data_IF_126123595696
#
_entry.id   IF_126123595696
#
_cell.length_a   1.000
_cell.length_b   1.000
_cell.length_c   1.000
_cell.angle_alpha   90.00
_cell.angle_beta   90.00
_cell.angle_gamma   90.00
#
_symmetry.space_group_name_H-M   'P 1'
#
loop_
_entity.id
_entity.type
_entity.pdbx_description
1 polymer ?
#
# COMPACT_ATOMS: atom_id res chain seq x y z
N UNK A 1 -11.20 6.03 -10.66
CA UNK A 1 -10.24 5.81 -9.67
C UNK A 1 -9.29 4.98 -10.00
N UNK A 2 -7.66 5.43 -9.87
CA UNK A 2 -6.76 4.39 -10.22
C UNK A 2 -5.68 3.76 -9.19
N UNK A 3 -5.13 2.96 -8.59
CA UNK A 3 -4.36 2.65 -7.73
C UNK A 3 -2.96 1.04 -8.23
N UNK A 4 -1.96 0.89 -7.62
CA UNK A 4 -1.33 0.49 -8.03
C UNK A 4 -1.43 0.35 -6.52
N UNK A 5 -1.43 -1.42 -5.74
CA UNK A 5 -1.14 -1.67 -4.25
C UNK A 5 0.03 -2.40 -4.10
N UNK A 6 1.08 -2.39 -4.06
CA UNK A 6 1.69 -3.97 -4.28
C UNK A 6 1.98 -3.91 -2.79
N UNK A 7 2.61 -5.65 -2.58
CA UNK A 7 2.85 -6.07 -1.37
C UNK A 7 3.43 -5.87 -0.76
N UNK A 8 4.95 -5.66 -1.35
CA UNK A 8 6.14 -5.48 -1.19
C UNK A 8 7.18 -4.58 -1.96
N UNK A 9 8.42 -4.19 -1.37
CA UNK A 9 9.05 -3.23 -2.80
C UNK A 9 10.41 -4.07 -3.47
N UNK A 10 10.53 -5.19 -2.83
CA UNK A 10 12.01 -6.27 -3.85
C UNK A 10 11.57 -7.25 -4.11
N UNK A 11 12.27 -7.92 -5.14
CA UNK A 11 12.12 -9.68 -5.28
C UNK A 11 13.52 -9.26 -5.19
N UNK A 12 13.88 -11.06 -4.37
CA UNK A 12 14.88 -11.90 -4.30
C UNK A 12 15.35 -11.83 -5.78
N UNK A 13 17.02 -10.71 -5.82
CA UNK A 13 17.63 -10.67 -6.62
C UNK A 13 17.40 -9.67 -7.87
N UNK A 14 16.25 -9.10 -7.36
CA UNK A 14 16.23 -7.65 -8.50
C UNK A 14 16.60 -5.98 -7.64
N UNK A 15 16.45 -5.00 -8.23
CA UNK A 15 16.43 -3.60 -7.75
C UNK A 15 15.29 -3.59 -6.71
N UNK A 16 15.10 -2.63 -6.34
CA UNK A 16 14.09 -1.61 -5.82
C UNK A 16 13.14 -1.16 -6.21
N UNK A 17 11.77 -1.31 -6.48
CA UNK A 17 10.46 -1.39 -7.38
C UNK A 17 11.44 -1.96 -8.94
N UNK A 18 11.93 -2.75 -9.06
CA UNK A 18 12.27 -2.90 -10.31
C UNK A 18 10.83 -4.02 -10.94
N UNK A 19 10.43 -5.13 -10.04
CA UNK A 19 9.30 -5.54 -10.75
C UNK A 19 7.84 -5.29 -10.66
N UNK A 20 8.22 -3.61 -10.40
CA UNK A 20 6.67 -2.87 -10.06
C UNK A 20 6.61 -2.07 -11.49
N UNK A 21 7.79 -2.00 -12.05
CA UNK A 21 8.07 -1.00 -13.36
C UNK A 21 7.30 -1.66 -14.49
N UNK A 22 6.55 -2.53 -15.04
CA UNK A 22 6.12 -2.73 -15.79
C UNK A 22 4.55 -2.43 -15.33
N UNK A 23 4.05 -2.45 -14.38
CA UNK A 23 2.49 -2.35 -13.98
C UNK A 23 2.21 -1.35 -13.37
N UNK A 24 3.52 -0.30 -13.40
CA UNK A 24 3.30 1.88 -13.36
C UNK A 24 3.52 1.82 -14.89
N UNK A 25 3.95 1.30 -15.86
CA UNK A 25 4.25 1.83 -16.77
C UNK A 25 3.15 1.68 -17.66
N UNK A 26 2.29 0.64 -17.24
CA UNK A 26 1.01 0.08 -18.08
C UNK A 26 -0.29 1.25 -17.44
N UNK A 27 0.33 1.80 -16.27
CA UNK A 27 -0.95 2.60 -15.39
C UNK A 27 -0.95 3.78 -15.63
N UNK A 28 0.63 4.39 -16.05
CA UNK A 28 1.00 6.12 -15.70
C UNK A 28 0.35 6.88 -16.36
N UNK A 29 0.26 6.27 -17.82
CA UNK A 29 -0.08 7.19 -19.13
C UNK A 29 0.54 8.70 -19.21
N UNK A 30 -0.30 9.41 -19.35
CA UNK A 30 0.29 10.85 -19.68
C UNK A 30 0.59 11.61 -17.98
N UNK A 31 0.89 11.01 -17.16
CA UNK A 31 0.83 11.35 -15.86
C UNK A 31 2.46 11.53 -15.36
N UNK A 32 2.77 12.54 -14.85
CA UNK A 32 4.08 13.13 -14.52
C UNK A 32 4.45 13.05 -13.56
N UNK A 33 3.47 14.18 -12.88
CA UNK A 33 4.21 14.90 -11.41
C UNK A 33 3.47 14.09 -10.15
N UNK A 34 4.66 13.43 -9.69
CA UNK A 34 4.68 12.52 -8.65
C UNK A 34 4.44 13.41 -6.69
N UNK A 35 3.57 13.70 -6.39
CA UNK A 35 4.17 13.45 -4.92
C UNK A 35 3.93 12.31 -4.04
N UNK A 36 5.99 12.35 -3.48
CA UNK A 36 6.00 11.34 -2.50
C UNK A 36 5.86 11.39 -1.23
N UNK A 37 4.98 10.44 -0.82
CA UNK A 37 4.89 10.75 1.02
C UNK A 37 5.70 9.60 1.95
N UNK A 38 6.87 10.40 2.11
CA UNK A 38 7.94 9.37 2.98
C UNK A 38 7.45 8.71 4.06
N UNK A 39 6.82 9.55 4.77
CA UNK A 39 6.63 8.98 6.17
C UNK A 39 6.53 7.94 7.42
N UNK A 40 6.52 6.91 5.85
CA UNK A 40 6.12 5.69 6.97
C UNK A 40 8.20 4.87 7.07
N UNK A 41 9.00 6.10 6.60
CA UNK A 41 10.47 5.78 6.93
C UNK A 41 10.81 6.00 7.84
N UNK A 42 10.86 5.01 9.12
CA UNK A 42 12.11 5.71 10.20
C UNK A 42 13.02 5.59 10.53
N UNK A 43 14.44 4.27 9.51
CA UNK A 43 15.47 4.20 10.16
C UNK A 43 16.45 4.65 8.56
N UNK A 44 15.57 5.70 8.27
CA UNK A 44 16.62 6.45 6.90
C UNK A 44 15.89 8.21 7.06
N UNK A 45 16.31 9.16 6.55
CA UNK A 45 15.84 10.90 6.43
C UNK A 45 14.70 10.72 5.12
N UNK A 46 13.57 11.00 4.92
CA UNK A 46 12.60 11.27 4.08
C UNK A 46 13.79 11.87 2.98
N UNK A 47 14.21 12.57 3.06
CA UNK A 47 15.24 13.10 1.62
C UNK A 47 15.41 12.23 0.95
N UNK A 48 16.65 11.42 1.51
CA UNK A 48 17.18 10.05 1.36
C UNK A 48 16.28 8.97 0.72
N UNK A 49 14.96 8.84 1.39
CA UNK A 49 14.25 7.79 0.93
C UNK A 49 13.31 8.58 -0.40
N UNK A 50 13.48 9.64 -0.49
CA UNK A 50 12.94 10.76 -1.54
C UNK A 50 13.71 10.06 -3.02
N UNK A 51 14.96 10.42 -2.58
CA UNK A 51 16.17 10.32 -3.54
C UNK A 51 15.85 8.67 -4.22
N UNK A 52 15.95 7.97 -3.30
CA UNK A 52 15.84 6.00 -3.59
C UNK A 52 14.66 5.99 -4.72
N UNK A 53 13.36 6.72 -4.46
CA UNK A 53 12.33 6.30 -5.41
C UNK A 53 12.85 7.21 -6.76
N UNK A 54 13.35 8.62 -6.37
CA UNK A 54 13.83 8.62 -7.72
C UNK A 54 14.66 7.88 -8.79
N UNK A 55 15.56 7.24 -8.00
CA UNK A 55 16.84 6.63 -8.85
C UNK A 55 16.07 5.00 -8.98
N UNK A 56 14.95 4.52 -8.53
CA UNK A 56 14.35 3.26 -8.69
C UNK A 56 13.55 3.54 -9.89
N UNK A 57 12.90 4.62 -10.26
CA UNK A 57 12.11 4.84 -10.78
C UNK A 57 12.32 5.96 -12.36
N UNK A 58 13.75 6.29 -12.48
CA UNK A 58 14.51 6.97 -13.28
C UNK A 58 13.93 6.56 -14.79
N UNK A 59 13.64 5.62 -14.96
CA UNK A 59 13.14 5.34 -16.57
C UNK A 59 11.62 5.63 -16.97
N UNK A 60 10.91 5.72 -15.70
CA UNK A 60 9.74 6.25 -16.11
C UNK A 60 9.67 7.48 -16.66
N UNK A 61 10.88 8.58 -16.24
CA UNK A 61 10.97 10.19 -16.11
C UNK A 61 9.73 10.71 -15.53
N UNK A 62 9.51 10.58 -14.48
CA UNK A 62 8.71 11.06 -13.51
C UNK A 62 9.27 12.56 -12.72
N UNK A 63 8.65 13.40 -12.41
CA UNK A 63 9.20 14.27 -11.37
C UNK A 63 8.67 14.61 -10.06
N UNK A 64 9.28 13.42 -9.30
CA UNK A 64 9.30 13.11 -7.95
C UNK A 64 9.53 14.10 -7.26
N UNK A 65 8.53 14.56 -6.06
CA UNK A 65 8.32 15.62 -4.85
C UNK A 65 8.27 15.27 -4.19
N UNK A 66 9.16 15.05 -2.91
CA UNK A 66 8.52 14.45 -1.41
C UNK A 66 7.86 15.73 -0.73
N UNK A 67 6.84 15.31 -0.04
CA UNK A 67 5.96 16.26 0.44
C UNK A 67 6.28 16.73 1.67
N UNK A 68 7.24 16.36 2.08
CA UNK A 68 8.01 17.26 3.45
C UNK A 68 8.84 18.15 3.17
N UNK A 69 9.04 18.14 1.65
CA UNK A 69 10.13 19.28 1.12
C UNK A 69 9.27 20.37 0.44
N UNK A 70 7.42 20.77 0.51
CA UNK A 70 7.20 21.43 0.14
C UNK A 70 6.30 22.32 1.04
N UNK A 71 5.89 23.66 0.86
CA UNK A 71 5.98 24.76 2.03
C UNK A 71 4.17 24.33 1.84
N UNK A 72 3.55 24.34 0.45
CA UNK A 72 2.17 24.24 0.92
C UNK A 72 1.72 22.44 0.53
N UNK A 73 1.86 21.44 1.26
CA UNK A 73 1.74 19.96 0.76
C UNK A 73 0.29 19.93 0.27
N UNK A 74 -0.78 20.48 0.52
CA UNK A 74 -2.64 20.08 0.12
C UNK A 74 -2.51 20.99 -0.80
N UNK A 75 -1.87 21.89 -1.88
CA UNK A 75 -1.68 22.61 -2.87
C UNK A 75 -0.95 21.48 -3.63
N UNK A 76 -0.14 20.96 -3.57
CA UNK A 76 1.21 20.22 -3.96
C UNK A 76 0.14 18.69 -4.15
N UNK A 77 -0.82 18.27 -3.55
CA UNK A 77 -1.53 16.95 -3.42
C UNK A 77 -2.51 16.72 -4.81
N UNK A 78 -3.21 18.76 -4.58
CA UNK A 78 -4.15 19.02 -5.70
C UNK A 78 -3.75 18.83 -7.23
N UNK A 79 -2.18 19.14 -7.11
CA UNK A 79 -1.94 19.38 -8.68
C UNK A 79 -1.12 18.21 -8.78
N UNK A 80 -1.18 17.26 -8.06
CA UNK A 80 -0.22 15.80 -8.22
C UNK A 80 -1.26 14.84 -9.34
N UNK A 81 -0.69 14.76 -10.74
CA UNK A 81 -0.66 13.54 -11.14
C UNK A 81 -0.55 12.10 -10.43
N UNK A 82 0.18 12.08 -10.16
CA UNK A 82 0.56 10.72 -9.01
C UNK A 82 0.58 10.95 -7.24
N UNK A 83 0.02 9.78 -7.06
CA UNK A 83 0.83 10.11 -5.02
C UNK A 83 1.16 8.72 -4.76
N UNK A 84 2.41 8.84 -4.59
CA UNK A 84 3.16 7.74 -4.19
C UNK A 84 3.62 7.61 -2.80
N UNK A 85 2.96 6.28 -2.07
CA UNK A 85 3.10 6.42 -1.08
C UNK A 85 3.77 4.98 -0.38
N UNK A 86 5.50 5.55 0.33
CA UNK A 86 6.14 3.90 0.76
C UNK A 86 5.99 3.52 1.78
N UNK A 87 6.20 2.08 1.89
CA UNK A 87 6.46 1.46 2.66
C UNK A 87 7.34 1.55 4.06
N UNK A 88 7.53 0.67 4.94
CA UNK A 88 8.09 1.37 6.40
C UNK A 88 7.11 0.99 7.30
N UNK A 89 7.36 1.40 8.26
CA UNK A 89 6.26 1.42 9.96
C UNK A 89 4.77 2.31 8.72
N UNK A 90 3.41 1.38 9.54
CA UNK A 90 2.63 1.76 9.05
C UNK A 90 1.77 2.81 10.39
N UNK A 91 2.24 2.64 11.35
CA UNK A 91 1.66 3.39 12.38
C UNK A 91 2.17 4.88 12.19
N UNK A 92 3.35 4.63 12.16
CA UNK A 92 4.31 6.07 12.04
C UNK A 92 3.75 7.09 10.75
N UNK A 93 3.51 6.27 9.35
CA UNK A 93 2.76 7.03 7.77
C UNK A 93 1.42 7.32 8.51
N UNK A 94 0.25 6.60 9.56
CA UNK A 94 -1.07 7.02 9.42
C UNK A 94 -0.94 8.31 10.26
N UNK A 95 0.25 8.29 11.54
CA UNK A 95 0.35 9.22 12.19
C UNK A 95 1.00 10.71 11.80
N UNK A 96 1.63 10.78 10.94
CA UNK A 96 2.39 11.45 10.49
C UNK A 96 1.16 12.13 9.45
N UNK A 97 0.92 11.42 8.32
CA UNK A 97 0.01 11.86 7.39
C UNK A 97 -1.38 12.29 8.14
N UNK A 98 -1.87 11.79 9.41
CA UNK A 98 -2.83 13.18 10.64
C UNK A 98 -2.55 14.30 11.13
N UNK A 99 -1.23 14.19 11.60
CA UNK A 99 -0.29 15.64 12.01
C UNK A 99 -0.31 16.59 11.28
N UNK A 100 -0.26 16.27 9.89
CA UNK A 100 -0.03 17.16 8.73
C UNK A 100 -1.34 17.38 7.96
N UNK A 101 -2.65 16.89 8.09
CA UNK A 101 -3.59 16.86 8.01
C UNK A 101 -3.99 16.67 6.29
N UNK A 102 -3.19 15.24 5.93
CA UNK A 102 -2.79 14.75 4.50
C UNK A 102 -4.48 13.89 3.61
N UNK A 103 -4.87 13.08 4.78
CA UNK A 103 -6.02 11.98 4.80
C UNK A 103 -6.38 12.75 3.64
N UNK A 104 -7.56 13.86 3.89
CA UNK A 104 -8.98 14.25 2.57
C UNK A 104 -7.75 14.34 1.74
N UNK A 105 -6.87 15.79 1.71
CA UNK A 105 -6.04 16.01 0.07
C UNK A 105 -5.96 14.73 -0.51
N UNK A 106 -5.09 13.55 0.23
CA UNK A 106 -4.57 12.37 -0.61
C UNK A 106 -6.07 12.14 -1.03
N UNK A 107 -7.46 11.44 -0.52
CA UNK A 107 -7.95 10.97 -0.76
C UNK A 107 -8.95 11.94 -2.26
N UNK A 108 -8.99 12.99 -1.87
CA UNK A 108 -9.04 14.38 -2.99
C UNK A 108 -9.12 13.61 -4.38
N UNK A 109 -7.07 14.36 -4.18
CA UNK A 109 -6.22 14.06 -4.97
C UNK A 109 -7.05 12.93 -6.03
N UNK A 110 -6.92 11.42 -4.99
CA UNK A 110 -7.01 10.15 -5.92
C UNK A 110 -8.63 10.18 -6.25
N UNK A 111 -9.39 10.86 -5.87
CA UNK A 111 -11.24 10.36 -6.65
C UNK A 111 -11.02 11.59 -7.88
N UNK A 112 -10.19 12.24 -7.65
CA UNK A 112 -10.20 13.54 -8.99
C UNK A 112 -9.37 12.90 -9.90
N UNK A 113 -8.46 11.57 -9.48
CA UNK A 113 -8.37 11.28 -11.18
C UNK A 113 -6.31 10.81 -10.79
N UNK A 114 -6.29 11.19 -9.60
CA UNK A 114 -4.28 10.98 -9.75
C UNK A 114 -4.32 9.55 -9.58
N UNK A 115 -3.10 9.47 -10.18
CA UNK A 115 -2.86 7.74 -9.76
C UNK A 115 -2.39 7.59 -8.41
N UNK A 116 -3.11 6.42 -7.46
CA UNK A 116 -2.40 6.42 -6.15
C UNK A 116 -1.34 5.02 -6.43
N UNK A 117 -0.38 5.22 -5.76
CA UNK A 117 0.77 4.17 -6.02
C UNK A 117 1.32 3.97 -4.24
N UNK A 118 1.02 2.33 -4.11
CA UNK A 118 1.41 2.27 -2.41
C UNK A 118 2.20 0.81 -2.55
N UNK A 119 3.06 0.98 -1.69
CA UNK A 119 3.75 -0.35 -1.48
C UNK A 119 3.66 -0.66 0.06
N UNK A 120 3.56 -1.65 0.63
CA UNK A 120 3.70 -2.39 1.67
C UNK A 120 3.19 -1.87 2.50
N UNK A 121 3.36 -0.76 3.22
CA UNK A 121 2.48 0.43 4.15
C UNK A 121 1.97 1.17 3.65
N UNK A 122 2.05 1.81 2.48
CA UNK A 122 1.56 2.09 1.73
C UNK A 122 0.12 1.86 0.89
N UNK A 123 0.41 0.36 0.57
CA UNK A 123 -0.86 -0.63 0.58
C UNK A 123 -1.96 -0.65 1.87
N UNK A 124 -1.70 -0.41 2.84
CA UNK A 124 -2.73 -0.77 4.04
C UNK A 124 -3.06 0.29 3.92
N UNK A 125 -2.67 1.35 3.93
CA UNK A 125 -2.83 3.24 3.84
C UNK A 125 -4.07 3.39 2.86
N UNK A 126 -4.21 2.44 2.22
CA UNK A 126 -5.09 2.56 0.68
C UNK A 126 -6.18 2.00 1.45
N UNK A 127 -6.16 0.89 2.40
CA UNK A 127 -7.51 0.37 2.55
C UNK A 127 -8.29 1.24 3.97
N UNK A 128 -9.47 0.95 4.03
CA UNK A 128 -10.68 1.65 5.30
C UNK A 128 -9.41 1.63 6.51
N UNK A 129 -9.44 0.88 6.86
CA UNK A 129 -8.16 0.97 8.51
C UNK A 129 -7.03 0.36 7.79
N UNK A 130 -5.97 0.43 9.31
CA UNK A 130 -4.58 -0.42 8.94
C UNK A 130 -4.90 -1.60 10.00
N UNK A 131 -5.76 -1.61 10.11
CA UNK A 131 -6.17 -3.43 10.98
C UNK A 131 -5.62 -4.65 10.38
N UNK A 132 -4.79 -4.82 9.34
CA UNK A 132 -4.45 -5.84 8.78
C UNK A 132 -3.36 -5.48 8.72
N UNK A 133 -2.35 -4.41 8.92
CA UNK A 133 -0.94 -4.35 8.97
C UNK A 133 0.25 -5.31 9.43
N UNK A 134 1.35 -5.71 9.89
CA UNK A 134 2.36 -6.74 10.28
C UNK A 134 2.72 -6.01 11.25
N UNK A 135 3.15 -4.59 11.35
CA UNK A 135 3.90 -3.37 11.72
C UNK A 135 4.19 -3.52 13.45
N UNK A 136 5.02 -3.29 13.75
CA UNK A 136 4.72 -3.28 15.74
C UNK A 136 4.70 -1.84 15.38
N UNK A 137 3.16 -1.79 16.28
CA UNK A 137 2.66 -0.34 16.74
C UNK A 137 3.54 0.49 17.64
N UNK A 138 5.00 0.96 17.00
CA UNK A 138 5.90 2.10 17.23
C UNK A 138 5.35 3.36 17.91
N UNK A 139 4.18 4.10 17.47
CA UNK A 139 3.42 5.04 17.68
C UNK A 139 1.78 5.10 17.69
N UNK A 140 1.51 6.24 18.48
CA UNK A 140 0.02 5.85 18.48
C UNK A 140 -0.52 7.31 16.82
N UNK A 141 -1.79 6.28 16.06
CA UNK A 141 -1.74 7.45 15.36
C UNK A 141 -3.11 8.12 15.65
N UNK A 142 -4.08 7.74 16.37
CA UNK A 142 -5.23 8.65 16.84
C UNK A 142 -6.34 7.86 16.16
N UNK A 143 -6.01 6.22 16.13
CA UNK A 143 -7.40 5.83 15.56
C UNK A 143 -6.59 4.77 14.50
N UNK A 144 -7.39 4.10 13.87
CA UNK A 144 -6.74 2.95 12.89
C UNK A 144 -7.56 3.06 11.48
N UNK A 145 -8.48 4.00 10.69
CA UNK A 145 -9.13 4.66 9.93
C UNK A 145 -7.82 5.38 9.09
N UNK A 146 -8.02 4.87 7.77
CA UNK A 146 -7.01 4.91 6.77
C UNK A 146 -7.25 6.17 5.37
N UNK A 147 -7.57 6.03 4.50
CA UNK A 147 -7.50 6.77 3.19
C UNK A 147 -9.09 6.43 2.82
N UNK A 148 -9.56 4.73 3.27
CA UNK A 148 -10.82 4.39 2.14
C UNK A 148 -10.90 4.21 0.91
N UNK A 149 -9.62 4.30 -0.06
CA UNK A 149 -9.88 4.20 -1.36
C UNK A 149 -10.12 2.56 -2.04
N UNK A 150 -10.42 1.81 -1.32
CA UNK A 150 -10.59 0.52 -1.59
C UNK A 150 -10.88 0.15 -0.65
N UNK A 151 -11.88 -1.08 -1.06
CA UNK A 151 -13.73 -1.62 0.29
C UNK A 151 -12.62 -2.74 0.58
N UNK A 152 -11.50 -3.12 0.80
CA UNK A 152 -10.89 -4.35 1.31
C UNK A 152 -9.98 -3.97 2.10
N UNK A 153 -9.33 -5.05 2.91
CA UNK A 153 -8.61 -5.00 3.62
C UNK A 153 -7.34 -5.98 3.07
N UNK A 154 -6.17 -5.47 3.12
CA UNK A 154 -4.72 -5.71 2.63
C UNK A 154 -4.10 -6.20 3.93
N UNK A 155 -3.63 -7.41 3.90
CA UNK A 155 -2.19 -8.10 4.47
C UNK A 155 -1.35 -8.53 3.74
N UNK A 156 -0.41 -7.24 3.87
CA UNK A 156 0.64 -7.17 2.65
C UNK A 156 1.91 -8.30 3.27
N UNK A 157 3.00 -8.87 2.45
CA UNK A 157 3.94 -9.58 3.02
C UNK A 157 3.21 -10.59 3.60
N UNK A 158 1.89 -11.41 3.04
CA UNK A 158 0.79 -12.26 3.43
C UNK A 158 2.13 -13.59 3.20
N UNK A 159 2.50 -14.31 4.49
CA UNK A 159 2.93 -15.71 4.18
C UNK A 159 2.44 -16.57 5.79
N UNK A 160 1.85 -17.69 5.65
CA UNK A 160 1.26 -18.11 7.01
C UNK A 160 2.59 -19.24 7.23
N UNK A 161 4.04 -19.09 6.93
CA UNK A 161 4.85 -20.17 7.22
C UNK A 161 5.54 -19.45 8.38
N UNK A 162 6.10 -20.38 9.58
CA UNK A 162 6.38 -19.44 10.80
C UNK A 162 7.45 -20.47 10.93
N UNK A 163 9.32 -19.90 11.41
CA UNK A 163 10.17 -20.35 12.01
C UNK A 163 9.69 -21.73 12.76
N UNK A 164 11.04 -22.85 12.33
CA UNK A 164 10.80 -24.27 13.09
C UNK A 164 10.58 -24.04 14.29
N UNK A 165 9.21 -24.39 15.09
CA UNK A 165 8.74 -25.01 16.81
C UNK A 165 8.65 -23.63 17.27
N UNK A 166 8.28 -22.38 16.19
CA UNK A 166 7.53 -21.31 16.78
C UNK A 166 5.93 -21.54 16.85
N UNK A 167 5.90 -21.21 18.30
CA UNK A 167 3.85 -21.33 19.34
C UNK A 167 3.46 -20.18 19.18
N UNK A 168 3.62 -19.31 18.82
CA UNK A 168 2.92 -17.88 18.15
C UNK A 168 1.83 -17.81 17.26
N UNK A 169 0.92 -17.15 16.98
CA UNK A 169 -0.36 -17.39 16.39
C UNK A 169 0.13 -17.06 14.57
N UNK A 170 -0.50 -17.99 13.82
CA UNK A 170 0.37 -17.94 12.57
C UNK A 170 -0.55 -16.75 11.97
N UNK A 171 -0.06 -16.24 10.61
CA UNK A 171 -0.94 -15.29 10.47
C UNK A 171 -2.35 -14.94 10.33
N UNK A 172 -2.59 -16.52 9.59
CA UNK A 172 -4.34 -17.03 9.89
C UNK A 172 -4.82 -16.27 10.79
N UNK A 173 -4.63 -17.34 11.61
CA UNK A 173 -4.61 -17.32 13.02
C UNK A 173 -5.12 -15.88 13.64
N UNK A 174 -4.29 -14.72 13.46
CA UNK A 174 -4.49 -13.37 13.32
C UNK A 174 -5.95 -13.04 12.97
N UNK A 175 -5.77 -13.20 11.50
CA UNK A 175 -7.01 -12.42 10.46
C UNK A 175 -8.27 -13.16 10.47
N UNK A 176 -7.93 -14.55 11.66
CA UNK A 176 -9.30 -15.02 12.18
C UNK A 176 -9.45 -14.21 13.34
N UNK A 177 -8.60 -13.76 14.26
CA UNK A 177 -9.21 -12.88 15.44
C UNK A 177 -9.92 -11.37 14.82
N UNK A 178 -9.67 -11.25 13.83
CA UNK A 178 -10.02 -9.71 13.22
C UNK A 178 -11.29 -9.84 12.87
N UNK A 179 -11.65 -10.93 11.80
CA UNK A 179 -12.73 -11.56 11.36
C UNK A 179 -13.67 -12.10 12.76
N UNK A 180 -13.21 -12.19 14.08
CA UNK A 180 -14.43 -12.49 15.02
C UNK A 180 -14.69 -10.96 15.56
N UNK A 181 -14.09 -10.21 15.52
CA UNK A 181 -14.42 -8.77 16.03
C UNK A 181 -14.60 -7.76 14.96
N UNK A 182 -14.89 -8.32 13.65
CA UNK A 182 -15.38 -7.47 12.51
C UNK A 182 -15.68 -8.07 11.30
N UNK A 183 -16.55 -9.15 11.34
CA UNK A 183 -17.27 -10.32 10.43
C UNK A 183 -17.36 -10.10 9.35
N UNK A 184 -17.58 -8.71 8.97
CA UNK A 184 -18.09 -8.30 7.16
C UNK A 184 -16.90 -7.73 6.47
N UNK A 185 -15.79 -8.15 7.36
CA UNK A 185 -14.47 -7.63 6.42
C UNK A 185 -14.14 -8.94 5.66
N UNK A 186 -13.57 -8.30 4.00
CA UNK A 186 -12.76 -9.14 3.62
C UNK A 186 -11.37 -8.80 3.68
N UNK A 187 -10.39 -9.79 4.20
CA UNK A 187 -8.84 -9.87 4.48
C UNK A 187 -8.47 -10.48 3.25
N UNK A 188 -7.22 -9.89 2.19
CA UNK A 188 -6.60 -10.23 1.04
C UNK A 188 -5.19 -10.45 2.12
N UNK A 189 -4.57 -11.91 1.94
CA UNK A 189 -3.71 -11.92 2.42
C UNK A 189 -2.76 -11.93 1.27
N UNK A 190 -2.15 -10.97 0.06
CA UNK A 190 -1.11 -10.53 -0.30
C UNK A 190 0.21 -11.28 -0.30
N UNK A 191 0.87 -11.82 -1.19
CA UNK A 191 2.13 -12.33 -0.81
C UNK A 191 2.96 -11.38 -1.16
N UNK A 192 4.10 -11.47 -0.73
CA UNK A 192 5.55 -10.82 -1.67
C UNK A 192 5.37 -11.43 -3.50
N UNK A 193 5.71 -10.05 -4.23
CA UNK A 193 5.48 -10.16 -5.46
C UNK A 193 4.49 -9.92 -6.32
N UNK A 194 3.25 -10.06 -5.20
CA UNK A 194 2.21 -9.57 -6.11
C UNK A 194 1.75 -8.12 -5.43
N UNK A 195 0.57 -7.68 -6.33
CA UNK A 195 0.03 -6.83 -6.34
C UNK A 195 -1.34 -6.63 -6.63
N UNK A 196 -2.25 -5.20 -6.32
CA UNK A 196 -3.42 -5.21 -6.75
C UNK A 196 -3.52 -3.98 -7.38
N UNK A 197 -3.96 -4.18 -8.72
CA UNK A 197 -4.11 -2.90 -9.27
C UNK A 197 -5.87 -2.64 -9.90
N UNK A 198 -6.26 -1.14 -9.83
CA UNK A 198 -7.55 -0.57 -9.91
C UNK A 198 -7.76 0.68 -11.06
N UNK A 199 -8.38 -0.13 -11.82
CA UNK A 199 -8.73 0.89 -13.08
C UNK A 199 -10.39 0.52 -13.64
N UNK A 200 -10.63 1.71 -13.95
CA UNK A 200 -12.11 2.09 -14.41
C UNK A 200 -13.21 1.00 -13.90
N UNK A 201 -13.08 1.42 -12.68
CA UNK A 201 -14.06 0.30 -11.56
C UNK A 201 -13.48 -0.68 -11.43
N UNK A 202 -12.69 -1.37 -11.80
CA UNK A 202 -12.42 -3.16 -11.67
C UNK A 202 -10.84 -2.75 -10.94
N UNK A 203 -10.98 -4.05 -9.69
CA UNK A 203 -9.77 -3.97 -9.40
C UNK A 203 -9.26 -5.67 -9.57
N UNK A 204 -8.11 -5.74 -10.42
CA UNK A 204 -7.71 -7.37 -10.36
C UNK A 204 -6.24 -7.55 -9.37
N UNK A 205 -6.13 -9.05 -9.23
CA UNK A 205 -5.06 -9.40 -8.84
C UNK A 205 -4.09 -10.12 -9.69
N UNK A 206 -2.55 -9.50 -9.45
CA UNK A 206 -1.59 -9.51 -10.10
C UNK A 206 -0.54 -9.88 -9.60
N UNK A 207 0.56 -10.54 -10.19
CA UNK A 207 1.43 -10.70 -9.12
C UNK A 207 2.04 -12.58 -10.13
N UNK A 208 3.09 -13.47 -9.55
CA UNK A 208 2.84 -14.55 -9.75
C UNK A 208 2.54 -15.66 -8.84
N UNK A 209 2.42 -15.26 -7.29
CA UNK A 209 2.20 -16.22 -6.35
C UNK A 209 0.24 -16.49 -6.06
N UNK A 210 -0.33 -17.19 -5.44
CA UNK A 210 -1.79 -17.46 -5.15
C UNK A 210 -2.03 -16.52 -3.64
N UNK A 211 -2.71 -15.72 -3.82
CA UNK A 211 -3.18 -15.15 -2.76
C UNK A 211 -3.98 -15.30 -2.03
N UNK A 212 -4.64 -15.08 -0.70
CA UNK A 212 -5.56 -15.83 0.04
C UNK A 212 -6.98 -15.16 0.43
N UNK A 213 -7.97 -15.11 -0.11
CA UNK A 213 -8.68 -14.77 0.68
C UNK A 213 -9.73 -15.12 1.68
N UNK A 214 -9.83 -14.12 3.12
CA UNK A 214 -10.41 -14.69 4.00
C UNK A 214 -11.55 -13.51 4.66
N UNK A 215 -12.49 -14.49 4.55
CA UNK A 215 -14.27 -14.34 5.28
C UNK A 215 -14.25 -15.09 6.46
N UNK A 216 -15.19 -14.23 7.57
CA UNK A 216 -15.57 -15.08 8.46
C UNK A 216 -16.72 -15.76 8.68
N UNK A 217 -15.96 -17.03 9.22
CA UNK A 217 -16.69 -18.64 9.06
C UNK A 217 -16.40 -19.51 7.66
N UNK A 218 -15.51 -18.48 6.75
CA UNK A 218 -15.26 -19.86 5.83
C UNK A 218 -14.02 -20.08 5.57
N UNK A 219 -13.49 -21.29 5.04
CA UNK A 219 -11.97 -21.73 4.49
C UNK A 219 -11.72 -20.34 3.88
N UNK A 220 -10.18 -20.64 3.94
CA UNK A 220 -9.24 -19.68 2.94
C UNK A 220 -9.86 -19.76 1.39
N UNK A 221 -10.01 -18.85 0.68
CA UNK A 221 -9.66 -19.05 -0.70
C UNK A 221 -9.03 -18.75 -1.72
N UNK A 222 -8.37 -19.69 -2.24
CA UNK A 222 -7.31 -19.21 -3.40
C UNK A 222 -7.12 -18.15 -4.14
N UNK A 223 -6.86 -17.05 -4.67
CA UNK A 223 -7.29 -16.53 -5.81
C UNK A 223 -5.51 -16.39 -6.48
N UNK A 224 -6.02 -16.46 -7.66
CA UNK A 224 -4.58 -16.54 -8.80
C UNK A 224 -4.52 -15.38 -9.65
N UNK A 225 -3.35 -14.88 -9.70
CA UNK A 225 -3.07 -13.61 -10.65
C UNK A 225 -4.33 -13.43 -11.95
N UNK A 226 -4.64 -12.25 -12.04
CA UNK A 226 -5.93 -11.95 -12.85
C UNK A 226 -7.25 -12.49 -12.11
N UNK A 227 -7.56 -12.93 -11.42
CA UNK A 227 -8.94 -12.93 -10.44
C UNK A 227 -9.53 -10.82 -10.56
N UNK A 228 -10.57 -11.26 -10.79
CA UNK A 228 -10.97 -9.49 -10.16
C UNK A 228 -11.94 -9.32 -9.18
N UNK A 229 -11.99 -8.82 -8.03
CA UNK A 229 -12.21 -8.49 -6.96
C UNK A 229 -14.24 -7.48 -6.81
N UNK A 230 -13.84 -7.16 -7.97
CA UNK A 230 -15.10 -6.13 -8.47
C UNK A 230 -15.21 -5.29 -9.78
#
# INVERSE_FOLDING_TARGET
>A
MNLVLLSNSVLPGTGYLEYALPVLKAQLGGRRKVVFIPFAGVTQSWDAYTDKVRLALAELSLEITGIHTVDDPKAALAAADIVMVGGGNTFNLLKKCREYGLIDPVRQAVNTGALYVGWSAGANLACPTIRTTNDMPITEPGGFDALNLVPLQINPHFTNALPAGHQGETREQRIRELLVVDPHLEVIGLPEGNWISVQNGSAQLGGSNPALLFKANEPAVVLVPGHRFY
#
